data_IF_621158348430
#
_entry.id   IF_621158348430
#
_cell.length_a   1.000
_cell.length_b   1.000
_cell.length_c   1.000
_cell.angle_alpha   90.00
_cell.angle_beta   90.00
_cell.angle_gamma   90.00
#
_symmetry.space_group_name_H-M   'P 1'
#
loop_
_entity.id
_entity.type
_entity.pdbx_description
1 polymer ?
#
# COMPACT_ATOMS: atom_id res chain seq x y z
N UNK A 1 1.24 -10.20 3.57
CA UNK A 1 -0.07 -9.49 2.84
C UNK A 1 -0.26 -11.18 1.99
N UNK A 2 -1.87 -10.90 1.62
CA UNK A 2 -2.75 -11.88 1.07
C UNK A 2 -2.37 -13.54 1.43
N UNK A 3 -2.12 -13.56 2.92
CA UNK A 3 -1.82 -15.04 3.49
C UNK A 3 -0.49 -15.38 3.09
N UNK A 4 0.74 -14.49 2.72
CA UNK A 4 1.79 -15.03 2.25
C UNK A 4 2.98 -13.64 2.96
N UNK A 5 4.02 -14.27 3.42
CA UNK A 5 5.01 -13.71 4.12
C UNK A 5 6.15 -13.09 2.69
N UNK A 6 6.55 -11.47 2.93
CA UNK A 6 7.56 -10.94 2.39
C UNK A 6 8.22 -10.60 2.56
N UNK A 7 9.42 -10.40 2.05
CA UNK A 7 10.46 -9.23 2.25
C UNK A 7 10.79 -8.27 1.79
N UNK A 8 10.53 -7.08 2.12
CA UNK A 8 10.48 -5.96 2.06
C UNK A 8 11.01 -4.67 2.31
N UNK A 9 11.05 -3.52 1.71
CA UNK A 9 11.82 -2.64 1.97
C UNK A 9 11.93 -1.39 3.15
N UNK A 10 12.72 -1.70 3.98
CA UNK A 10 12.24 -0.80 5.26
C UNK A 10 12.72 0.78 5.20
N UNK A 11 12.19 1.83 4.76
CA UNK A 11 12.56 3.25 4.83
C UNK A 11 12.03 3.72 5.54
N UNK A 12 13.22 4.24 6.27
CA UNK A 12 12.81 5.24 7.88
C UNK A 12 13.22 6.68 7.30
N UNK A 13 12.49 7.86 7.42
CA UNK A 13 12.26 9.42 6.71
C UNK A 13 13.34 10.05 7.71
N UNK A 14 14.92 10.44 7.79
CA UNK A 14 15.67 11.43 8.99
C UNK A 14 15.73 12.38 8.01
N UNK A 15 16.83 12.91 9.18
CA UNK A 15 17.34 14.15 8.42
C UNK A 15 18.77 13.50 8.89
N UNK A 16 19.67 14.10 7.82
CA UNK A 16 20.93 14.02 7.90
C UNK A 16 21.77 13.87 8.90
N UNK A 17 22.37 13.05 9.63
CA UNK A 17 23.15 12.79 10.92
C UNK A 17 22.34 12.67 12.10
N UNK A 18 20.93 12.47 12.28
CA UNK A 18 19.94 12.83 13.14
C UNK A 18 19.39 11.06 13.78
N UNK A 19 18.98 10.93 14.80
CA UNK A 19 18.62 9.87 15.27
C UNK A 19 17.56 9.78 14.92
N UNK A 20 16.68 8.90 14.91
CA UNK A 20 15.55 8.39 14.53
C UNK A 20 14.53 8.78 15.96
N UNK A 21 13.20 9.23 15.85
CA UNK A 21 12.34 10.04 17.27
C UNK A 21 11.90 8.79 17.69
N UNK A 22 11.89 8.64 19.00
CA UNK A 22 10.49 8.02 19.50
C UNK A 22 9.40 7.39 19.04
N UNK A 23 8.93 8.49 18.26
CA UNK A 23 7.77 8.55 17.93
C UNK A 23 7.55 7.34 16.97
N UNK A 24 9.00 7.39 15.60
CA UNK A 24 9.34 6.77 14.72
C UNK A 24 9.20 5.18 15.16
N UNK A 25 10.08 4.61 16.24
CA UNK A 25 9.75 3.45 17.04
C UNK A 25 8.96 3.12 17.38
N UNK A 26 7.92 3.76 18.18
CA UNK A 26 6.55 3.28 18.26
C UNK A 26 5.58 2.87 17.37
N UNK A 27 5.73 3.63 16.49
CA UNK A 27 4.93 3.35 14.92
C UNK A 27 5.36 2.05 14.38
N UNK A 28 6.44 1.95 14.11
CA UNK A 28 7.15 0.59 13.32
C UNK A 28 6.74 -0.98 14.76
N UNK A 29 6.91 -0.83 15.88
CA UNK A 29 6.89 -1.50 16.87
C UNK A 29 4.83 -1.51 17.10
N UNK A 30 4.26 -0.68 17.04
CA UNK A 30 2.73 -0.84 17.12
C UNK A 30 2.49 -1.51 15.76
N UNK A 31 2.80 -0.75 14.71
CA UNK A 31 3.01 -1.82 13.32
C UNK A 31 3.06 -3.66 13.36
N UNK A 32 4.12 -3.73 14.16
CA UNK A 32 4.66 -5.08 14.37
C UNK A 32 3.52 -5.73 15.30
N UNK A 33 2.80 -5.07 16.37
CA UNK A 33 1.84 -5.65 16.98
C UNK A 33 0.60 -6.11 16.40
N UNK A 34 0.60 -5.32 15.65
CA UNK A 34 -1.25 -5.69 15.01
C UNK A 34 -1.22 -5.31 13.41
N UNK A 35 -0.10 -6.00 12.91
CA UNK A 35 0.60 -6.62 11.23
C UNK A 35 -0.84 -6.90 10.66
N UNK A 36 -1.38 -8.33 11.06
CA UNK A 36 -2.22 -9.23 10.61
C UNK A 36 -3.36 -7.93 10.36
N UNK A 37 -3.68 -7.36 11.39
CA UNK A 37 -5.30 -6.49 11.02
C UNK A 37 -4.84 -5.54 9.93
N UNK A 38 -3.91 -5.00 10.18
CA UNK A 38 -3.46 -3.45 9.26
C UNK A 38 -3.24 -3.98 8.14
N UNK A 39 -2.74 -5.15 7.75
CA UNK A 39 -2.45 -5.48 6.48
C UNK A 39 -4.05 -6.06 5.74
N UNK A 40 -4.74 -6.22 6.73
CA UNK A 40 -5.96 -7.52 5.92
C UNK A 40 -6.93 -6.09 5.74
N UNK A 41 -6.83 -4.98 6.48
CA UNK A 41 -7.69 -3.82 5.84
C UNK A 41 -6.99 -3.12 4.98
N UNK A 42 -5.67 -3.22 4.68
CA UNK A 42 -4.98 -2.46 3.48
C UNK A 42 -5.13 -3.24 2.09
N UNK A 43 -5.76 -4.89 2.02
CA UNK A 43 -5.47 -5.59 1.00
C UNK A 43 -7.31 -5.28 0.96
N UNK A 44 -8.48 -5.13 1.63
CA UNK A 44 -9.35 -4.63 1.55
C UNK A 44 -9.73 -3.34 1.03
N UNK A 45 -8.73 -2.07 1.56
CA UNK A 45 -8.88 -0.91 0.34
C UNK A 45 -8.21 -0.88 -0.65
N UNK A 46 -7.04 -1.58 -0.84
CA UNK A 46 -6.68 -2.31 -2.69
C UNK A 46 -7.89 -2.62 -3.13
N UNK A 47 -8.52 -3.88 -2.79
CA UNK A 47 -9.87 -4.08 -3.85
C UNK A 47 -10.45 -2.92 -3.70
N UNK A 48 -10.96 -1.97 -2.76
CA UNK A 48 -12.26 -1.69 -2.96
C UNK A 48 -11.47 -0.45 -4.06
N UNK A 49 -10.13 0.06 -3.93
CA UNK A 49 -9.40 0.76 -5.32
C UNK A 49 -9.44 0.37 -6.40
N UNK A 50 -8.91 -0.99 -6.66
CA UNK A 50 -8.73 -1.73 -7.94
C UNK A 50 -10.11 -1.61 -8.73
N UNK A 51 -11.45 -1.85 -7.75
CA UNK A 51 -13.12 -2.21 -8.49
C UNK A 51 -13.64 -0.63 -9.05
N UNK A 52 -13.05 0.12 -7.91
CA UNK A 52 -13.27 1.71 -7.95
C UNK A 52 -13.44 2.29 -9.31
N UNK A 53 -12.19 1.74 -10.12
CA UNK A 53 -10.97 1.94 -11.45
C UNK A 53 -11.53 1.01 -12.50
N UNK A 54 -11.79 -0.32 -12.36
CA UNK A 54 -11.58 -1.27 -13.07
C UNK A 54 -11.99 -1.24 -14.83
N UNK A 55 -12.93 -0.47 -14.77
CA UNK A 55 -13.80 -0.37 -15.77
C UNK A 55 -13.01 0.45 -16.93
N UNK A 56 -12.72 1.63 -15.97
CA UNK A 56 -11.87 2.77 -16.11
C UNK A 56 -10.40 2.76 -16.96
N UNK A 57 -9.84 1.91 -16.43
CA UNK A 57 -8.79 1.24 -16.69
C UNK A 57 -8.65 0.38 -18.12
N UNK A 58 -9.73 -0.90 -17.85
CA UNK A 58 -10.04 -1.65 -19.22
C UNK A 58 -10.77 -0.12 -20.33
N UNK A 59 -11.35 0.72 -20.45
CA UNK A 59 -12.04 1.46 -21.44
C UNK A 59 -10.36 2.21 -21.71
N UNK A 60 -9.62 2.27 -20.82
CA UNK A 60 -8.34 3.54 -21.06
C UNK A 60 -7.46 2.31 -22.68
N UNK A 61 -7.66 1.02 -22.39
CA UNK A 61 -6.65 0.02 -23.33
C UNK A 61 -7.23 -0.11 -24.10
N UNK A 62 -8.71 0.15 -24.33
CA UNK A 62 -9.31 0.05 -25.46
C UNK A 62 -9.54 -1.61 -26.29
N UNK A 63 -8.84 -2.81 -25.76
CA UNK A 63 -8.64 -3.86 -26.44
C UNK A 63 -9.36 -5.03 -25.56
N UNK A 64 -10.44 -5.55 -25.69
CA UNK A 64 -10.71 -6.40 -25.00
C UNK A 64 -9.69 -7.06 -24.44
N UNK A 65 -9.15 -8.31 -25.08
CA UNK A 65 -8.19 -9.49 -25.25
C UNK A 65 -7.35 -8.69 -23.73
N UNK A 66 -6.14 -7.66 -24.55
CA UNK A 66 -6.06 -7.21 -23.28
C UNK A 66 -5.91 -6.41 -22.18
N UNK A 67 -7.04 -6.08 -22.00
CA UNK A 67 -7.45 -5.53 -20.29
C UNK A 67 -8.24 -6.78 -20.06
N UNK A 68 -8.64 -8.34 -20.77
CA UNK A 68 -8.48 -9.10 -19.57
C UNK A 68 -7.42 -9.74 -18.88
N UNK A 69 -6.03 -9.19 -19.78
CA UNK A 69 -4.92 -9.80 -19.54
C UNK A 69 -3.78 -8.82 -18.05
N UNK A 70 -4.07 -7.30 -18.45
CA UNK A 70 -3.76 -6.58 -17.50
C UNK A 70 -4.86 -6.01 -16.18
N UNK A 71 -6.04 -5.94 -16.46
CA UNK A 71 -6.66 -5.80 -15.67
C UNK A 71 -7.83 -6.70 -15.44
N UNK A 72 -7.69 -8.08 -15.14
CA UNK A 72 -8.62 -9.22 -14.66
C UNK A 72 -9.78 -9.18 -14.07
N UNK A 73 -10.87 -10.28 -14.31
CA UNK A 73 -11.54 -9.63 -13.59
C UNK A 73 -11.54 -10.66 -11.99
N UNK A 74 -11.83 -10.25 -11.25
CA UNK A 74 -11.61 -10.51 -9.96
C UNK A 74 -12.61 -10.44 -9.22
N UNK A 75 -12.79 -11.70 -8.28
CA UNK A 75 -13.86 -11.76 -7.67
C UNK A 75 -13.90 -11.66 -5.79
N UNK A 76 -12.29 -11.94 -5.36
CA UNK A 76 -12.17 -11.35 -3.87
C UNK A 76 -11.15 -10.82 -4.13
N UNK A 77 -10.81 -10.37 -2.23
CA UNK A 77 -9.52 -9.60 -2.16
C UNK A 77 -8.32 -10.55 -1.96
N UNK A 78 -9.03 -11.99 -2.43
CA UNK A 78 -7.14 -12.66 -2.48
C UNK A 78 -7.06 -13.10 -3.72
N UNK A 79 -7.64 -12.61 -4.69
CA UNK A 79 -7.09 -12.73 -5.88
C UNK A 79 -6.16 -11.78 -6.42
N UNK A 80 -6.31 -10.64 -5.82
CA UNK A 80 -5.06 -9.24 -5.96
C UNK A 80 -3.83 -9.94 -5.67
N UNK A 81 -3.92 -10.89 -4.94
CA UNK A 81 -2.01 -11.89 -4.73
C UNK A 81 -1.50 -12.15 -5.53
N UNK A 82 -1.94 -12.09 -7.11
CA UNK A 82 -1.34 -12.38 -7.91
C UNK A 82 -0.65 -11.33 -8.85
N UNK A 83 -1.43 -9.79 -8.47
CA UNK A 83 -1.52 -8.44 -9.05
C UNK A 83 -1.32 -7.51 -7.69
N UNK A 84 -0.72 -8.03 -6.85
CA UNK A 84 0.12 -7.12 -6.00
C UNK A 84 0.95 -7.37 -5.51
N UNK A 85 2.22 -6.99 -5.36
CA UNK A 85 3.45 -7.26 -4.52
C UNK A 85 3.67 -6.13 -3.72
N UNK A 86 3.29 -6.66 -2.04
CA UNK A 86 4.02 -5.52 -1.36
C UNK A 86 5.70 -4.83 -1.55
N UNK A 87 6.21 -3.69 -1.85
CA UNK A 87 7.55 -3.37 -1.83
C UNK A 87 8.43 -2.89 -0.72
N UNK A 88 7.87 -1.93 -0.27
CA UNK A 88 8.11 -0.91 0.44
C UNK A 88 7.30 -0.48 1.82
N UNK A 89 8.08 -0.59 2.94
CA UNK A 89 6.88 0.25 4.26
C UNK A 89 7.98 1.50 4.90
N UNK A 90 7.40 2.81 4.10
CA UNK A 90 8.08 3.75 5.00
C UNK A 90 7.83 4.22 6.20
N UNK A 91 8.45 4.88 7.27
CA UNK A 91 7.89 5.00 8.82
C UNK A 91 8.59 6.65 8.08
N UNK A 92 6.87 7.54 7.87
CA UNK A 92 7.33 9.17 8.01
C UNK A 92 7.96 9.82 9.16
N UNK A 93 8.46 10.85 8.88
CA UNK A 93 8.42 11.45 10.46
C UNK A 93 7.30 12.34 10.88
N UNK A 94 7.50 12.47 11.80
CA UNK A 94 5.88 13.29 12.89
C UNK A 94 5.83 14.54 12.06
N UNK A 95 5.13 14.89 11.96
CA UNK A 95 4.57 16.53 11.25
C UNK A 95 3.91 16.87 12.99
N UNK A 96 3.63 18.41 12.62
CA UNK A 96 2.66 19.44 13.76
C UNK A 96 2.06 18.57 14.51
N UNK A 97 0.87 17.79 13.55
CA UNK A 97 0.02 17.18 14.05
C UNK A 97 -0.01 15.60 14.57
N UNK A 98 1.34 15.50 14.90
CA UNK A 98 1.58 14.05 16.07
C UNK A 98 1.23 13.12 15.57
N UNK A 99 0.60 12.54 14.49
CA UNK A 99 0.08 11.46 13.75
C UNK A 99 1.41 10.53 13.54
N UNK A 100 1.05 9.48 14.12
CA UNK A 100 2.09 8.11 13.66
C UNK A 100 1.78 7.64 12.53
N UNK A 101 2.87 7.63 11.57
CA UNK A 101 2.36 7.28 10.34
C UNK A 101 3.54 6.89 9.16
N UNK A 102 2.78 5.64 8.62
CA UNK A 102 3.40 4.39 7.80
C UNK A 102 2.85 4.75 6.54
N UNK A 103 3.68 4.76 5.34
CA UNK A 103 3.40 4.09 4.06
C UNK A 103 3.27 3.15 4.19
N UNK A 104 3.01 1.88 3.07
CA UNK A 104 2.98 0.54 2.24
C UNK A 104 3.06 1.20 0.87
N UNK A 105 3.92 0.87 -0.07
CA UNK A 105 4.16 0.90 -1.51
C UNK A 105 3.85 -0.59 -1.81
N UNK A 106 3.55 -0.46 -2.86
CA UNK A 106 3.12 -1.83 -3.71
C UNK A 106 3.09 -1.91 -5.42
N UNK A 107 3.86 -2.86 -5.86
CA UNK A 107 3.51 -2.68 -7.06
C UNK A 107 2.61 -3.73 -8.00
N UNK A 108 1.99 -3.24 -8.60
CA UNK A 108 0.61 -3.88 -9.32
C UNK A 108 0.89 -3.46 -10.90
N UNK A 109 0.50 -4.69 -11.44
CA UNK A 109 0.29 -5.45 -12.56
C UNK A 109 -0.31 -4.99 -13.58
N UNK A 110 -1.39 -3.86 -13.31
CA UNK A 110 -2.67 -3.10 -13.72
C UNK A 110 -1.73 -2.07 -14.24
N UNK A 111 -0.90 -1.27 -13.49
CA UNK A 111 0.01 -0.16 -13.55
C UNK A 111 1.51 -0.37 -13.05
N UNK A 112 2.43 -0.46 -13.89
CA UNK A 112 3.62 -1.33 -13.84
C UNK A 112 4.70 0.05 -13.48
N UNK A 113 4.03 1.29 -13.62
CA UNK A 113 4.70 2.62 -14.12
C UNK A 113 4.71 3.23 -12.67
N UNK A 114 3.71 3.19 -11.85
CA UNK A 114 2.77 3.90 -10.44
C UNK A 114 3.17 3.23 -9.21
N UNK A 115 2.37 2.11 -9.23
CA UNK A 115 2.47 1.25 -8.37
C UNK A 115 0.93 1.84 -7.72
N UNK A 116 0.63 1.25 -6.36
CA UNK A 116 -0.09 1.99 -5.05
C UNK A 116 0.11 1.64 -3.72
N UNK A 117 0.09 3.26 -3.38
CA UNK A 117 0.11 3.56 -1.92
C UNK A 117 -0.82 3.13 -1.13
N UNK A 118 -0.81 3.02 0.38
CA UNK A 118 -1.42 2.30 1.49
C UNK A 118 -1.21 3.23 2.19
N UNK A 119 -1.72 4.56 2.67
CA UNK A 119 -1.63 5.34 3.73
C UNK A 119 -2.27 4.84 5.06
N UNK A 120 -1.16 4.67 6.20
CA UNK A 120 -1.40 4.37 7.42
C UNK A 120 -1.60 5.58 8.48
N UNK A 121 -2.53 5.79 9.09
CA UNK A 121 -2.13 6.86 10.14
C UNK A 121 -2.70 6.24 11.93
N UNK A 122 -2.12 6.50 13.02
CA UNK A 122 -2.12 6.07 14.29
C UNK A 122 -3.22 4.72 13.91
N UNK A 123 -2.22 3.44 13.34
CA UNK A 123 -2.26 2.09 13.30
C UNK A 123 -3.92 1.96 12.49
N UNK A 124 -4.57 2.94 11.68
CA UNK A 124 -5.74 2.77 11.01
C UNK A 124 -4.97 2.99 9.62
N UNK A 125 -5.96 2.29 8.39
CA UNK A 125 -5.44 2.03 6.80
C UNK A 125 -6.53 3.53 6.86
N UNK A 126 -6.21 4.63 5.86
CA UNK A 126 -6.81 5.88 6.16
C UNK A 126 -6.93 5.87 4.44
N UNK A 127 -6.23 5.09 3.54
CA UNK A 127 -6.52 5.36 2.02
C UNK A 127 -5.39 4.56 1.41
N UNK A 128 -6.11 4.16 -0.34
CA UNK A 128 -5.52 3.51 -0.73
C UNK A 128 -5.87 4.32 -2.27
N UNK A 129 -4.54 4.57 -2.87
CA UNK A 129 -4.46 5.16 -4.29
C UNK A 129 -3.47 5.39 -4.63
N UNK A 130 -2.82 6.33 -5.97
CA UNK A 130 -1.31 6.38 -6.49
C UNK A 130 -0.31 6.52 -5.30
N UNK A 131 0.65 6.41 -5.46
CA UNK A 131 2.12 6.34 -4.51
C UNK A 131 2.69 7.22 -3.96
N UNK A 132 2.05 9.03 -5.01
CA UNK A 132 1.70 10.17 -4.00
C UNK A 132 0.95 10.13 -2.47
N UNK A 133 0.41 9.19 -2.11
CA UNK A 133 -0.58 9.27 -0.55
C UNK A 133 0.27 9.60 0.34
N UNK A 134 1.22 8.37 0.05
CA UNK A 134 2.37 8.01 1.01
C UNK A 134 3.38 9.34 1.57
N UNK A 135 3.78 10.15 0.50
CA UNK A 135 4.93 10.90 0.16
C UNK A 135 5.11 12.35 1.05
#
# INVERSE_FOLDING_TARGET
MFGEEKEILLSIDAYENTDFSNVQKEVFLNFIQDMENIMNKAEKHIYDYYMENYEEYREMIGNKLEADQVVPNIYSVSDLKKLVEPAELIVRRVRKNGKRRLGLLCDVSWDSENGIGIKIEDEGVEEAGYQDIVL
#
